data_IF_031997402618
#
_entry.id   IF_031997402618
#
_cell.length_a   1.000
_cell.length_b   1.000
_cell.length_c   1.000
_cell.angle_alpha   90.00
_cell.angle_beta   90.00
_cell.angle_gamma   90.00
#
_symmetry.space_group_name_H-M   'P 1'
#
loop_
_entity.id
_entity.type
_entity.pdbx_description
1 polymer ?
#
# COMPACT_ATOMS: atom_id res chain seq x y z
N UNK A 1 -5.20 -34.53 -10.77
CA UNK A 1 -4.03 -34.66 -11.09
C UNK A 1 -2.89 -33.77 -11.25
N UNK A 2 -1.70 -34.20 -10.54
CA UNK A 2 -0.53 -32.90 -10.26
C UNK A 2 0.04 -33.15 -12.12
N UNK A 3 -0.20 -31.49 -12.22
CA UNK A 3 0.29 -31.68 -13.47
C UNK A 3 2.63 -31.39 -13.51
N UNK A 4 2.37 -32.36 -14.90
CA UNK A 4 3.72 -32.47 -14.78
C UNK A 4 4.93 -31.23 -14.46
N UNK A 5 4.19 -29.83 -14.30
CA UNK A 5 5.01 -28.56 -13.91
C UNK A 5 5.15 -28.91 -12.46
N UNK A 6 3.87 -28.99 -11.83
CA UNK A 6 4.19 -28.97 -10.17
C UNK A 6 4.89 -30.15 -9.74
N UNK A 7 4.89 -31.63 -10.31
CA UNK A 7 5.88 -32.59 -9.93
C UNK A 7 7.13 -32.28 -10.27
N UNK A 8 8.00 -31.17 -11.36
CA UNK A 8 9.28 -30.94 -11.19
C UNK A 8 9.76 -30.01 -10.18
N UNK A 9 8.38 -29.23 -9.48
CA UNK A 9 8.46 -28.13 -8.37
C UNK A 9 8.96 -29.25 -7.09
N UNK A 10 7.72 -30.43 -7.06
CA UNK A 10 7.99 -31.35 -5.94
C UNK A 10 9.33 -32.37 -5.45
N UNK A 11 10.44 -32.70 -6.75
CA UNK A 11 11.22 -33.72 -6.72
C UNK A 11 12.20 -32.03 -7.32
N UNK A 12 12.14 -30.90 -7.44
CA UNK A 12 13.52 -30.18 -7.12
C UNK A 12 13.74 -30.07 -5.50
N UNK A 13 12.26 -29.72 -4.51
CA UNK A 13 12.58 -29.54 -3.22
C UNK A 13 13.03 -30.59 -2.68
N UNK A 14 12.73 -31.87 -3.01
CA UNK A 14 12.70 -33.11 -2.33
C UNK A 14 14.58 -33.52 -2.88
N UNK A 15 15.19 -32.87 -3.84
CA UNK A 15 16.55 -33.24 -4.23
C UNK A 15 16.98 -32.17 -3.08
N UNK A 16 16.74 -31.08 -3.19
CA UNK A 16 17.42 -30.56 -2.32
C UNK A 16 17.96 -30.50 -0.41
N UNK A 17 16.84 -31.13 0.02
CA UNK A 17 16.67 -32.06 1.34
C UNK A 17 17.64 -33.24 1.10
N UNK A 18 17.99 -33.82 0.28
CA UNK A 18 18.26 -34.83 0.43
C UNK A 18 19.96 -34.31 -0.13
N UNK A 19 20.34 -33.59 -0.89
CA UNK A 19 21.60 -33.07 -0.94
C UNK A 19 22.19 -32.14 0.37
N UNK A 20 21.41 -31.98 1.02
CA UNK A 20 22.09 -31.23 2.61
C UNK A 20 21.96 -32.37 3.21
N UNK A 21 21.03 -33.70 3.64
CA UNK A 21 21.02 -34.62 4.17
C UNK A 21 22.62 -35.18 4.09
N UNK A 22 22.98 -35.16 2.68
CA UNK A 22 24.22 -35.48 2.27
C UNK A 22 25.55 -34.97 2.82
N UNK A 23 25.39 -33.46 2.77
CA UNK A 23 26.24 -32.75 3.25
C UNK A 23 26.47 -32.69 4.69
N UNK A 24 25.52 -33.11 5.36
CA UNK A 24 25.44 -33.37 7.15
C UNK A 24 26.42 -34.61 7.15
N UNK A 25 25.84 -35.83 6.66
CA UNK A 25 26.86 -36.55 6.63
C UNK A 25 27.85 -36.86 6.40
N UNK A 26 28.51 -36.09 5.14
CA UNK A 26 30.23 -35.40 5.14
C UNK A 26 30.99 -34.66 5.71
N UNK A 27 29.69 -33.51 6.73
CA UNK A 27 29.92 -32.34 7.44
C UNK A 27 30.65 -33.12 8.82
N UNK A 28 29.80 -34.66 9.20
CA UNK A 28 30.18 -35.38 10.31
C UNK A 28 31.40 -35.74 10.70
N UNK A 29 32.02 -36.43 9.29
CA UNK A 29 33.72 -36.77 9.08
C UNK A 29 34.29 -35.93 9.05
N UNK A 30 34.19 -34.64 8.41
CA UNK A 30 35.19 -33.41 8.89
C UNK A 30 34.95 -33.03 10.29
N UNK A 31 33.89 -32.84 11.14
CA UNK A 31 34.00 -32.07 12.57
C UNK A 31 34.93 -33.32 13.37
N UNK A 32 34.85 -33.98 13.37
CA UNK A 32 35.60 -35.59 13.81
C UNK A 32 37.23 -35.54 13.69
N UNK A 33 37.44 -34.99 12.71
CA UNK A 33 38.80 -35.43 11.96
C UNK A 33 39.45 -36.69 11.22
N UNK A 34 38.39 -37.31 11.02
CA UNK A 34 38.64 -38.64 10.77
C UNK A 34 37.85 -39.12 9.31
N UNK A 35 38.11 -40.02 9.00
CA UNK A 35 38.04 -40.71 7.33
C UNK A 35 36.51 -41.37 7.55
N UNK A 36 35.15 -41.21 6.43
CA UNK A 36 34.35 -41.45 6.88
C UNK A 36 34.17 -42.98 7.16
N UNK A 37 33.50 -43.43 8.14
CA UNK A 37 33.33 -44.80 8.56
C UNK A 37 32.38 -46.06 7.43
N UNK A 38 32.23 -46.86 7.64
CA UNK A 38 31.56 -48.44 6.58
C UNK A 38 29.93 -47.70 6.63
N UNK A 39 29.77 -47.48 7.81
CA UNK A 39 28.06 -46.98 7.71
C UNK A 39 27.65 -45.49 6.84
N UNK A 40 28.61 -44.75 7.10
CA UNK A 40 28.57 -43.58 7.03
C UNK A 40 28.65 -43.43 5.34
N UNK A 41 29.87 -44.01 4.88
CA UNK A 41 30.36 -44.42 3.26
C UNK A 41 29.05 -45.00 2.57
N UNK A 42 28.26 -45.90 3.30
CA UNK A 42 26.96 -46.55 2.91
C UNK A 42 25.78 -45.86 2.34
N UNK A 43 26.33 -44.76 3.27
CA UNK A 43 24.97 -43.89 3.60
C UNK A 43 25.22 -42.67 2.46
N UNK A 44 26.58 -42.63 2.61
CA UNK A 44 26.67 -41.59 1.57
C UNK A 44 26.40 -41.55 -0.02
N UNK A 45 27.05 -42.98 -0.34
CA UNK A 45 27.14 -43.56 -1.93
C UNK A 45 25.18 -44.18 -1.98
N UNK A 46 24.42 -44.25 -1.25
CA UNK A 46 22.79 -44.11 -1.56
C UNK A 46 21.78 -43.07 -1.76
N UNK A 47 22.46 -42.03 -0.83
CA UNK A 47 21.93 -40.76 -1.25
C UNK A 47 22.71 -40.13 -2.72
N UNK A 48 23.62 -40.38 -2.85
CA UNK A 48 24.26 -40.26 -4.37
C UNK A 48 23.65 -40.96 -5.29
N UNK A 49 23.08 -41.97 -4.85
CA UNK A 49 22.15 -42.85 -6.10
C UNK A 49 20.73 -42.59 -6.22
N UNK A 50 20.85 -42.06 -5.16
CA UNK A 50 19.10 -41.23 -5.09
C UNK A 50 19.10 -39.83 -5.63
N UNK A 51 19.88 -39.15 -5.60
CA UNK A 51 19.99 -37.79 -6.29
C UNK A 51 20.02 -37.83 -8.04
N UNK A 52 20.57 -38.91 -7.99
CA UNK A 52 21.12 -39.41 -9.35
C UNK A 52 19.76 -39.45 -10.28
N UNK A 53 18.90 -40.53 -9.23
CA UNK A 53 17.59 -40.64 -9.40
C UNK A 53 16.73 -39.62 -10.03
N UNK A 54 16.67 -38.63 -9.03
CA UNK A 54 15.76 -37.34 -8.40
C UNK A 54 16.25 -36.76 -10.35
N UNK A 55 17.52 -36.32 -10.23
CA UNK A 55 17.75 -35.66 -11.59
C UNK A 55 17.56 -36.35 -12.64
N UNK A 56 17.58 -37.46 -13.14
CA UNK A 56 17.14 -37.89 -14.37
C UNK A 56 15.39 -37.89 -14.35
N UNK A 57 15.06 -37.88 -13.70
CA UNK A 57 13.23 -37.44 -13.38
C UNK A 57 13.37 -36.33 -13.96
N UNK A 58 13.92 -35.19 -12.99
CA UNK A 58 13.77 -33.88 -13.46
C UNK A 58 13.97 -33.77 -14.51
N UNK A 59 14.97 -34.53 -15.18
CA UNK A 59 15.53 -34.20 -16.34
C UNK A 59 14.25 -34.40 -17.47
N UNK A 60 13.33 -36.01 -17.37
CA UNK A 60 12.38 -36.16 -18.20
C UNK A 60 11.51 -35.83 -18.32
N UNK A 61 10.62 -35.14 -16.95
CA UNK A 61 9.26 -34.30 -16.57
C UNK A 61 9.39 -32.78 -17.32
N UNK A 62 10.69 -32.37 -16.79
CA UNK A 62 11.03 -31.09 -17.59
C UNK A 62 10.89 -31.24 -19.10
N UNK A 63 11.29 -31.99 -19.78
CA UNK A 63 11.22 -31.88 -21.27
C UNK A 63 9.55 -32.77 -21.26
N UNK A 64 9.07 -33.03 -20.54
CA UNK A 64 7.62 -33.70 -20.71
C UNK A 64 6.42 -32.37 -20.75
N UNK A 65 7.01 -31.84 -19.54
CA UNK A 65 6.47 -30.76 -19.35
C UNK A 65 6.55 -29.01 -20.63
N UNK A 66 7.50 -29.16 -21.17
CA UNK A 66 7.98 -28.41 -22.36
C UNK A 66 7.35 -29.20 -23.33
N UNK A 67 6.74 -30.10 -23.84
CA UNK A 67 6.23 -30.33 -24.81
C UNK A 67 4.92 -30.53 -24.45
N UNK A 68 4.21 -30.56 -23.26
CA UNK A 68 2.75 -30.00 -22.75
C UNK A 68 2.54 -28.61 -23.08
N UNK A 69 3.47 -27.99 -22.82
CA UNK A 69 3.45 -26.60 -23.38
C UNK A 69 3.50 -25.91 -24.84
N UNK A 70 3.91 -26.76 -25.65
CA UNK A 70 4.35 -26.13 -27.08
C UNK A 70 3.34 -27.19 -27.22
N UNK A 71 2.48 -28.02 -27.15
CA UNK A 71 0.89 -28.91 -27.60
C UNK A 71 -0.31 -28.14 -26.70
N UNK A 72 -0.25 -27.73 -25.98
CA UNK A 72 -1.13 -26.26 -25.45
C UNK A 72 -1.39 -25.34 -26.66
N UNK A 73 -1.38 -25.30 -27.56
CA UNK A 73 -2.14 -24.28 -29.10
C UNK A 73 -3.23 -25.27 -29.76
N UNK A 74 -4.01 -24.42 -29.37
CA UNK A 74 -5.61 -25.09 -30.21
C UNK A 74 -6.64 -26.51 -30.43
N UNK A 75 -6.86 -26.66 -29.27
CA UNK A 75 -7.89 -27.49 -29.19
C UNK A 75 -9.07 -26.91 -30.22
N UNK A 76 -8.90 -27.01 -31.87
CA UNK A 76 -9.75 -27.32 -32.40
C UNK A 76 -11.62 -27.54 -32.37
N UNK A 77 -11.94 -26.94 -32.50
CA UNK A 77 -13.46 -26.77 -32.05
C UNK A 77 -14.36 -28.05 -33.28
N UNK A 78 -13.48 -29.34 -33.22
CA UNK A 78 -14.32 -30.38 -34.03
C UNK A 78 -14.52 -31.30 -33.33
N UNK A 79 -14.40 -31.74 -32.36
CA UNK A 79 -14.75 -33.80 -31.37
C UNK A 79 -15.77 -33.17 -30.70
N UNK A 80 -16.89 -32.04 -30.89
CA UNK A 80 -18.06 -32.91 -29.83
C UNK A 80 -19.64 -32.44 -31.18
N UNK A 81 -19.44 -32.82 -32.61
CA UNK A 81 -20.47 -32.41 -32.57
C UNK A 81 -21.05 -34.02 -33.87
N UNK A 82 -20.72 -34.56 -32.77
CA UNK A 82 -21.30 -36.35 -33.19
C UNK A 82 -22.56 -36.91 -32.10
N UNK A 83 -22.72 -36.19 -31.20
CA UNK A 83 -23.26 -36.96 -29.89
C UNK A 83 -24.68 -35.54 -29.48
N UNK A 84 -25.15 -34.91 -29.92
CA UNK A 84 -26.04 -34.52 -29.78
C UNK A 84 -27.33 -34.38 -31.09
N UNK A 85 -27.49 -34.89 -31.12
CA UNK A 85 -28.94 -35.00 -32.51
C UNK A 85 -29.82 -36.26 -31.77
N UNK A 86 -30.29 -35.20 -30.73
CA UNK A 86 -31.78 -35.52 -30.09
C UNK A 86 -32.34 -34.10 -28.76
N UNK A 87 -32.79 -33.16 -28.87
CA UNK A 87 -33.28 -32.39 -28.30
C UNK A 87 -33.50 -31.15 -28.40
N UNK A 88 -34.56 -30.72 -29.67
CA UNK A 88 -34.48 -29.17 -30.06
C UNK A 88 -35.30 -28.49 -28.99
N UNK A 89 -35.21 -27.27 -29.51
CA UNK A 89 -35.81 -26.40 -29.03
C UNK A 89 -34.97 -24.90 -27.45
N UNK A 90 -34.79 -23.69 -28.24
CA UNK A 90 -34.55 -23.00 -27.35
C UNK A 90 -33.13 -22.36 -26.98
N UNK A 91 -32.41 -21.70 -27.43
CA UNK A 91 -31.86 -20.32 -26.97
C UNK A 91 -31.06 -19.57 -27.95
N UNK A 92 -31.15 -18.32 -27.77
CA UNK A 92 -30.62 -17.22 -28.81
C UNK A 92 -29.26 -17.42 -28.69
N UNK A 93 -28.26 -16.67 -29.38
CA UNK A 93 -26.97 -16.99 -29.96
C UNK A 93 -25.92 -16.08 -28.62
N UNK A 94 -25.51 -16.51 -28.14
CA UNK A 94 -24.67 -16.29 -27.17
C UNK A 94 -23.31 -15.52 -27.81
N UNK A 95 -23.02 -14.37 -28.04
CA UNK A 95 -21.57 -13.92 -28.49
C UNK A 95 -20.96 -13.71 -27.34
N UNK A 96 -20.10 -14.13 -27.39
CA UNK A 96 -18.39 -14.30 -27.31
C UNK A 96 -17.83 -12.93 -27.23
N UNK A 97 -18.30 -11.83 -25.91
CA UNK A 97 -18.14 -11.00 -25.62
C UNK A 97 -16.29 -11.22 -24.93
N UNK A 98 -15.36 -10.57 -25.86
CA UNK A 98 -13.79 -10.56 -25.45
C UNK A 98 -13.83 -9.15 -24.78
N UNK A 99 -13.82 -9.83 -22.92
CA UNK A 99 -13.80 -8.56 -21.96
C UNK A 99 -12.22 -8.87 -22.04
N UNK A 100 -11.23 -7.52 -22.10
CA UNK A 100 -10.02 -7.38 -22.30
C UNK A 100 -9.77 -6.67 -20.53
N UNK A 101 -8.61 -7.60 -19.95
CA UNK A 101 -8.69 -7.89 -18.86
C UNK A 101 -7.54 -6.55 -18.47
N UNK A 102 -8.08 -5.54 -18.28
CA UNK A 102 -7.50 -4.19 -18.27
C UNK A 102 -6.57 -4.22 -16.70
N UNK A 103 -5.58 -3.57 -16.74
CA UNK A 103 -4.52 -3.80 -15.56
C UNK A 103 -5.52 -2.54 -14.18
N UNK A 104 -5.16 -2.74 -12.79
CA UNK A 104 -5.90 -1.71 -11.85
C UNK A 104 -5.80 -0.80 -12.24
N UNK A 105 -7.22 0.32 -12.29
CA UNK A 105 -7.22 1.79 -12.79
C UNK A 105 -7.63 2.47 -13.55
N UNK A 106 -7.39 1.44 -14.93
CA UNK A 106 -7.47 1.83 -16.16
C UNK A 106 -9.24 2.09 -16.30
N UNK A 107 -9.88 1.22 -15.70
CA UNK A 107 -11.27 0.94 -16.17
C UNK A 107 -11.95 2.31 -15.33
N UNK A 108 -11.98 2.47 -14.05
CA UNK A 108 -12.27 4.06 -13.62
C UNK A 108 -11.61 5.24 -14.30
N UNK A 109 -10.59 5.15 -14.59
CA UNK A 109 -10.02 6.30 -15.74
C UNK A 109 -11.26 6.65 -17.18
N UNK A 110 -11.28 5.39 -17.53
CA UNK A 110 -12.48 5.03 -18.84
C UNK A 110 -14.03 5.66 -17.98
N UNK A 111 -13.93 5.12 -16.79
CA UNK A 111 -15.93 5.89 -16.73
C UNK A 111 -15.96 6.74 -16.09
N UNK A 112 -14.89 7.62 -15.26
CA UNK A 112 -14.46 9.02 -14.57
C UNK A 112 -14.83 9.99 -16.03
N UNK A 113 -13.76 9.85 -17.03
CA UNK A 113 -13.98 10.17 -17.95
C UNK A 113 -15.11 10.54 -19.17
N UNK A 114 -15.97 9.59 -19.00
CA UNK A 114 -17.12 9.33 -19.22
C UNK A 114 -17.86 10.18 -19.14
N UNK A 115 -18.31 10.30 -17.52
CA UNK A 115 -19.20 11.24 -16.54
C UNK A 115 -18.47 12.51 -16.81
N UNK A 116 -17.38 13.03 -16.90
CA UNK A 116 -16.79 14.08 -16.49
C UNK A 116 -17.29 15.04 -18.26
N UNK A 117 -17.11 14.13 -19.77
CA UNK A 117 -17.47 14.41 -20.95
C UNK A 117 -18.91 14.75 -20.85
N UNK A 118 -19.63 13.93 -20.11
CA UNK A 118 -20.73 13.97 -20.24
C UNK A 118 -21.64 15.03 -19.11
N UNK A 119 -20.74 15.95 -18.68
CA UNK A 119 -20.86 17.02 -17.58
C UNK A 119 -22.27 16.50 -16.75
N UNK A 120 -21.91 15.21 -16.07
CA UNK A 120 -22.80 14.70 -14.77
C UNK A 120 -24.36 14.16 -15.50
N UNK A 121 -24.57 14.27 -16.69
CA UNK A 121 -25.66 13.37 -17.71
C UNK A 121 -25.11 12.34 -17.57
N UNK A 122 -25.85 10.88 -17.08
CA UNK A 122 -25.46 9.35 -17.12
C UNK A 122 -26.31 8.89 -18.10
N UNK A 123 -26.94 9.72 -19.10
CA UNK A 123 -27.77 9.12 -20.12
C UNK A 123 -26.46 9.42 -21.33
N UNK A 124 -25.85 10.48 -21.45
CA UNK A 124 -24.66 11.34 -22.53
C UNK A 124 -23.69 10.26 -22.39
N UNK A 125 -23.41 9.76 -20.83
CA UNK A 125 -22.15 9.24 -20.34
C UNK A 125 -21.96 7.74 -20.75
N UNK A 126 -23.37 6.99 -20.89
CA UNK A 126 -23.39 5.83 -20.85
C UNK A 126 -23.41 5.78 -22.73
N UNK A 127 -23.80 6.88 -23.52
CA UNK A 127 -23.83 6.97 -24.91
C UNK A 127 -22.07 7.20 -25.82
N UNK A 128 -21.53 7.36 -24.43
CA UNK A 128 -20.00 8.12 -25.06
C UNK A 128 -19.29 6.75 -25.05
N UNK A 129 -19.44 6.31 -23.53
CA UNK A 129 -19.03 4.92 -23.26
C UNK A 129 -19.29 3.65 -24.31
N UNK A 130 -20.56 3.57 -25.09
CA UNK A 130 -20.72 2.70 -25.98
C UNK A 130 -19.95 2.93 -27.29
N UNK A 131 -20.19 4.53 -27.33
CA UNK A 131 -19.38 4.93 -28.82
C UNK A 131 -17.61 4.41 -28.62
N UNK A 132 -17.09 4.70 -27.76
CA UNK A 132 -15.50 5.33 -27.34
C UNK A 132 -14.60 4.09 -27.03
N UNK A 133 -15.80 2.92 -26.21
CA UNK A 133 -15.06 2.18 -25.11
C UNK A 133 -16.03 0.97 -25.30
N UNK A 134 -15.88 0.35 -26.70
CA UNK A 134 -17.20 -0.65 -26.39
C UNK A 134 -16.34 -2.04 -26.37
N UNK A 135 -15.11 -1.97 -25.67
CA UNK A 135 -15.01 -3.43 -25.05
C UNK A 135 -14.72 -3.73 -23.85
N UNK A 136 -15.44 -2.51 -23.28
CA UNK A 136 -14.98 -2.17 -21.52
C UNK A 136 -16.07 -2.35 -20.97
N UNK A 137 -17.02 -3.94 -20.92
CA UNK A 137 -17.94 -4.38 -20.34
C UNK A 137 -18.66 -3.50 -19.39
N UNK A 138 -17.48 -3.32 -18.16
CA UNK A 138 -17.97 -3.07 -17.25
C UNK A 138 -18.15 -1.41 -16.89
N UNK A 139 -17.70 -0.78 -17.76
CA UNK A 139 -17.78 0.41 -17.42
C UNK A 139 -19.07 1.28 -18.24
N UNK A 140 -19.71 0.55 -19.51
CA UNK A 140 -20.71 0.63 -20.25
C UNK A 140 -21.50 0.45 -19.38
N UNK A 141 -21.85 -1.08 -18.49
CA UNK A 141 -22.87 -1.36 -17.77
C UNK A 141 -23.08 -0.54 -16.79
N UNK A 142 -22.21 0.06 -15.29
CA UNK A 142 -22.28 0.98 -14.89
C UNK A 142 -22.82 2.02 -15.02
N UNK A 143 -22.72 2.76 -16.11
CA UNK A 143 -23.18 3.63 -16.87
C UNK A 143 -24.76 3.92 -17.48
N UNK A 144 -24.51 2.54 -18.24
CA UNK A 144 -26.26 1.94 -18.36
C UNK A 144 -27.16 1.94 -16.99
N UNK A 145 -26.63 1.37 -16.27
CA UNK A 145 -27.07 1.11 -14.70
C UNK A 145 -27.57 2.89 -14.05
N UNK A 146 -26.44 3.50 -13.78
CA UNK A 146 -27.07 5.35 -13.43
C UNK A 146 -27.82 5.88 -14.61
N UNK A 147 -27.99 5.77 -15.98
CA UNK A 147 -28.73 6.78 -16.88
C UNK A 147 -29.95 6.49 -16.80
N UNK A 148 -30.01 4.90 -15.76
CA UNK A 148 -32.16 3.95 -16.04
C UNK A 148 -32.07 4.68 -14.30
N UNK A 149 -31.56 5.53 -13.36
CA UNK A 149 -31.77 5.98 -12.31
C UNK A 149 -31.26 5.18 -10.99
N UNK A 150 -30.20 4.69 -11.47
CA UNK A 150 -29.53 3.82 -9.92
C UNK A 150 -28.82 4.74 -9.55
N UNK A 151 -28.87 5.71 -8.50
CA UNK A 151 -28.14 6.20 -7.37
C UNK A 151 -27.17 5.41 -6.41
N UNK A 152 -25.76 5.65 -7.00
CA UNK A 152 -24.77 4.81 -6.47
C UNK A 152 -24.95 5.28 -4.95
N UNK A 153 -25.43 6.60 -4.14
CA UNK A 153 -25.69 6.79 -3.11
C UNK A 153 -26.87 5.82 -2.15
N UNK A 154 -27.45 5.70 -2.60
CA UNK A 154 -28.68 4.69 -2.23
C UNK A 154 -28.38 3.41 -2.54
N UNK A 155 -27.73 2.81 -3.36
CA UNK A 155 -27.47 1.17 -3.54
C UNK A 155 -26.66 0.85 -2.38
N UNK A 156 -25.58 1.77 -1.83
CA UNK A 156 -24.56 1.80 -0.54
C UNK A 156 -25.18 2.42 0.45
N UNK A 157 -26.27 2.94 0.87
CA UNK A 157 -26.48 3.13 2.44
C UNK A 157 -28.03 2.39 2.60
N UNK A 158 -28.56 1.25 1.70
CA UNK A 158 -29.51 0.04 2.19
C UNK A 158 -28.77 -1.00 2.32
N UNK A 159 -27.52 -0.92 2.41
CA UNK A 159 -26.91 -2.54 2.59
C UNK A 159 -26.67 -2.74 4.02
N UNK A 160 -27.38 -2.11 5.24
CA UNK A 160 -27.52 -2.55 6.07
C UNK A 160 -28.66 -3.61 7.15
N UNK A 161 -29.16 -3.79 6.26
CA UNK A 161 -30.67 -4.68 6.60
C UNK A 161 -31.39 -5.59 5.57
N UNK A 162 -30.65 -6.82 6.03
CA UNK A 162 -31.74 -7.81 5.43
C UNK A 162 -31.24 -8.94 4.24
N UNK A 163 -30.83 -10.53 4.08
CA UNK A 163 -30.85 -11.48 3.34
C UNK A 163 -30.04 -11.69 2.26
N UNK A 164 -29.51 -12.79 2.09
CA UNK A 164 -29.07 -13.17 1.03
C UNK A 164 -29.28 -13.19 -0.22
N UNK A 165 -29.15 -13.19 -1.13
CA UNK A 165 -29.47 -12.56 -2.91
C UNK A 165 -28.36 -13.86 -3.54
N UNK A 166 -28.73 -14.46 -4.17
CA UNK A 166 -27.58 -15.67 -4.59
C UNK A 166 -27.21 -15.14 -6.12
N UNK A 167 -26.48 -15.73 -6.60
CA UNK A 167 -25.25 -15.15 -7.74
C UNK A 167 -26.14 -15.09 -8.85
N UNK A 168 -27.28 -15.40 -9.08
CA UNK A 168 -27.97 -15.07 -10.73
C UNK A 168 -28.65 -14.34 -10.93
N UNK A 169 -28.58 -13.13 -10.24
CA UNK A 169 -29.11 -11.81 -10.56
C UNK A 169 -28.73 -10.92 -11.58
N UNK A 170 -28.45 -11.10 -12.75
CA UNK A 170 -27.86 -9.92 -13.20
C UNK A 170 -28.23 -8.41 -13.49
N UNK A 171 -28.57 -7.92 -13.58
CA UNK A 171 -29.55 -6.42 -13.27
C UNK A 171 -29.10 -5.39 -11.93
N UNK A 172 -29.42 -6.13 -10.98
CA UNK A 172 -29.53 -5.52 -9.62
C UNK A 172 -28.14 -5.83 -9.42
N UNK A 173 -27.23 -6.59 -8.95
CA UNK A 173 -25.78 -7.27 -8.42
C UNK A 173 -25.13 -6.79 -9.05
N UNK A 174 -25.37 -6.93 -10.65
CA UNK A 174 -23.71 -7.00 -11.25
C UNK A 174 -23.04 -5.69 -11.05
N UNK A 175 -23.90 -4.62 -11.19
CA UNK A 175 -23.21 -3.17 -11.61
C UNK A 175 -22.36 -3.09 -10.13
N UNK A 176 -23.15 -3.13 -9.53
CA UNK A 176 -22.55 -3.33 -7.64
C UNK A 176 -21.06 -4.04 -7.52
N UNK A 177 -20.77 -5.03 -7.84
CA UNK A 177 -19.89 -5.96 -7.58
C UNK A 177 -18.65 -4.90 -8.93
N UNK A 178 -18.91 -4.46 -9.92
CA UNK A 178 -18.26 -3.76 -10.89
C UNK A 178 -17.71 -2.59 -9.86
N UNK A 179 -19.09 -1.88 -9.76
CA UNK A 179 -18.58 -0.34 -9.04
C UNK A 179 -17.23 -0.36 -7.58
N UNK A 180 -17.88 -1.67 -6.58
CA UNK A 180 -16.53 -2.02 -5.69
C UNK A 180 -15.37 -2.24 -6.35
N UNK A 181 -15.64 -3.15 -7.63
CA UNK A 181 -13.90 -2.94 -8.11
C UNK A 181 -13.46 -2.11 -8.41
N UNK A 182 -14.04 -1.56 -9.13
CA UNK A 182 -13.20 -0.30 -9.80
C UNK A 182 -12.75 0.87 -8.44
N UNK A 183 -13.69 1.10 -7.59
CA UNK A 183 -13.06 1.96 -6.50
C UNK A 183 -11.77 1.20 -5.73
N UNK A 184 -12.19 0.07 -5.55
CA UNK A 184 -11.00 -0.93 -4.92
C UNK A 184 -10.22 -1.46 -5.65
N UNK A 185 -9.75 -1.46 -7.15
CA UNK A 185 -8.55 -0.95 -7.70
C UNK A 185 -7.95 0.48 -7.75
N UNK A 186 -8.37 1.23 -7.22
CA UNK A 186 -7.89 2.33 -7.42
C UNK A 186 -7.49 3.02 -5.93
N UNK A 187 -7.94 2.22 -4.99
CA UNK A 187 -7.29 1.69 -3.40
C UNK A 187 -6.23 1.24 -3.43
N UNK A 188 -6.33 0.08 -4.31
CA UNK A 188 -5.28 -0.90 -3.94
C UNK A 188 -3.96 -0.44 -5.02
N UNK A 189 -4.07 0.56 -5.91
CA UNK A 189 -2.81 0.94 -6.71
C UNK A 189 -2.58 2.46 -5.68
N UNK A 190 -3.51 3.01 -4.68
CA UNK A 190 -2.60 4.27 -4.23
C UNK A 190 -1.99 3.98 -2.91
N UNK A 191 -2.94 2.58 -2.12
CA UNK A 191 -2.33 1.96 -0.98
C UNK A 191 -0.67 2.09 -0.80
N UNK A 192 -0.21 0.89 -1.71
CA UNK A 192 1.44 0.75 -1.61
C UNK A 192 2.01 1.98 -2.05
N UNK A 193 1.71 3.30 -2.44
CA UNK A 193 2.56 4.59 -2.85
C UNK A 193 2.66 5.21 -1.87
N UNK A 194 1.49 5.23 -0.61
CA UNK A 194 1.17 6.60 0.29
C UNK A 194 2.41 5.68 1.54
N UNK A 195 2.67 6.49 2.09
CA UNK A 195 3.67 5.91 3.15
C UNK A 195 2.47 5.52 4.66
N UNK A 196 1.34 6.00 4.71
CA UNK A 196 0.30 6.05 5.57
C UNK A 196 -0.41 4.55 5.30
N UNK A 197 -0.88 4.42 3.91
CA UNK A 197 -1.61 2.92 3.14
C UNK A 197 -0.40 1.91 3.24
N UNK A 198 0.56 1.95 3.39
CA UNK A 198 1.54 0.78 3.72
C UNK A 198 2.22 1.07 5.31
N UNK A 199 1.72 1.77 5.84
CA UNK A 199 1.70 1.55 7.51
C UNK A 199 0.60 0.79 8.09
N UNK A 200 0.41 0.07 9.37
CA UNK A 200 -0.57 -0.46 9.81
C UNK A 200 -0.97 0.37 11.17
N UNK A 201 -0.96 1.42 11.05
CA UNK A 201 -1.63 2.45 12.27
C UNK A 201 -2.83 1.96 13.11
N UNK A 202 -2.90 2.11 14.47
CA UNK A 202 -4.10 1.81 14.75
C UNK A 202 -5.38 3.00 14.50
N UNK A 203 -6.12 2.37 13.84
CA UNK A 203 -7.77 3.17 13.77
C UNK A 203 -8.35 3.62 14.55
N UNK A 204 -8.75 4.72 14.33
CA UNK A 204 -9.44 5.99 15.85
C UNK A 204 -10.65 6.38 15.15
N UNK A 205 -11.60 6.13 15.76
CA UNK A 205 -12.96 7.25 15.10
C UNK A 205 -12.28 8.93 15.48
N UNK A 206 -13.15 9.80 14.29
CA UNK A 206 -12.93 11.51 14.67
C UNK A 206 -13.54 11.63 15.77
N UNK A 207 -12.94 12.73 16.53
CA UNK A 207 -13.90 13.52 17.57
C UNK A 207 -14.38 12.98 18.87
N UNK A 208 -13.64 11.86 19.20
CA UNK A 208 -13.30 10.85 20.37
C UNK A 208 -12.20 11.72 21.45
N UNK A 209 -12.34 11.70 22.73
CA UNK A 209 -11.19 11.89 23.40
C UNK A 209 -11.18 10.47 23.88
N UNK A 210 -9.45 9.63 23.77
CA UNK A 210 -8.56 9.10 24.08
C UNK A 210 -7.77 9.03 24.96
N UNK A 211 -8.18 8.61 26.06
CA UNK A 211 -7.36 8.45 27.64
C UNK A 211 -5.95 7.44 27.03
N UNK A 212 -4.46 7.69 26.88
CA UNK A 212 -3.54 7.25 26.76
C UNK A 212 -3.53 7.15 28.54
N UNK A 213 -2.43 6.30 28.61
CA UNK A 213 -1.80 5.48 30.02
C UNK A 213 -0.79 6.21 30.12
N UNK A 214 -0.48 6.98 30.32
CA UNK A 214 1.67 7.84 30.23
C UNK A 214 2.67 6.59 31.41
N UNK A 215 2.09 6.30 32.08
CA UNK A 215 3.03 5.73 33.40
C UNK A 215 2.23 4.40 33.78
N UNK A 216 3.22 3.05 32.96
CA UNK A 216 2.79 1.88 33.74
C UNK A 216 2.69 1.75 35.35
N UNK A 217 1.71 1.34 36.05
CA UNK A 217 2.11 1.23 37.46
C UNK A 217 2.81 0.23 37.78
N UNK A 218 4.05 0.32 39.12
CA UNK A 218 4.94 -0.71 39.55
C UNK A 218 4.37 -1.46 40.38
N UNK A 219 4.21 -2.98 40.39
CA UNK A 219 4.14 -3.63 41.88
C UNK A 219 5.61 -4.14 42.61
N UNK A 220 5.49 -4.18 43.54
CA UNK A 220 6.36 -4.59 44.43
C UNK A 220 6.14 -6.22 45.15
N UNK A 221 7.55 -6.51 45.54
CA UNK A 221 7.32 -7.82 46.31
C UNK A 221 7.07 -8.01 47.66
N UNK A 222 5.82 -8.22 48.12
CA UNK A 222 5.82 -7.43 50.15
C UNK A 222 6.38 -9.04 50.97
N UNK A 223 6.61 -8.47 51.76
CA UNK A 223 7.34 -9.50 52.83
C UNK A 223 6.43 -9.92 53.60
N UNK A 224 5.74 -11.30 53.97
CA UNK A 224 4.84 -11.04 55.38
C UNK A 224 4.83 -9.85 56.37
N UNK A 225 3.25 -9.36 56.35
CA UNK A 225 3.18 -8.76 57.43
C UNK A 225 3.25 -7.35 57.11
N UNK A 226 3.59 -7.01 55.64
CA UNK A 226 4.52 -5.77 55.45
C UNK A 226 3.24 -4.95 54.58
N UNK A 227 3.26 -3.87 54.74
CA UNK A 227 2.17 -3.58 54.22
C UNK A 227 2.28 -3.45 52.56
N UNK A 228 1.10 -2.95 51.59
CA UNK A 228 1.10 -3.61 50.37
C UNK A 228 1.71 -1.85 49.69
N UNK A 229 2.62 -1.77 48.65
CA UNK A 229 2.90 -0.62 48.24
C UNK A 229 1.55 -0.19 47.09
N UNK A 230 1.14 1.33 47.14
CA UNK A 230 -0.39 1.78 46.36
C UNK A 230 0.55 2.36 44.99
N UNK A 231 0.36 1.69 43.87
CA UNK A 231 0.48 2.05 42.44
C UNK A 231 -0.21 3.08 42.16
N UNK A 232 0.43 3.79 41.38
CA UNK A 232 -0.25 5.29 41.00
C UNK A 232 -0.34 4.85 39.10
N UNK A 233 -1.57 5.45 38.60
CA UNK A 233 -1.09 5.47 37.39
C UNK A 233 -1.55 6.76 36.70
N UNK A 234 -0.61 7.50 36.21
CA UNK A 234 -1.31 8.49 35.47
C UNK A 234 -1.67 8.45 33.50
N UNK A 235 -3.03 9.54 33.59
CA UNK A 235 -3.51 9.15 32.46
C UNK A 235 -3.29 10.25 31.43
N UNK A 236 -2.71 10.84 30.14
CA UNK A 236 -3.18 12.30 29.40
C UNK A 236 -3.80 11.41 28.07
N UNK A 237 -5.25 12.16 27.69
CA UNK A 237 -6.27 12.70 27.37
C UNK A 237 -5.64 13.68 25.98
N UNK A 238 -5.56 12.85 24.88
CA UNK A 238 -5.91 13.27 23.57
C UNK A 238 -7.06 13.26 22.63
N UNK A 239 -7.88 14.26 21.98
CA UNK A 239 -8.80 14.74 21.31
C UNK A 239 -8.35 14.51 19.91
N UNK A 240 -9.00 13.60 19.44
CA UNK A 240 -8.44 13.71 17.71
C UNK A 240 -9.67 14.63 16.99
N UNK A 241 -9.34 15.87 16.64
CA UNK A 241 -10.26 16.78 15.71
C UNK A 241 -10.68 16.59 14.48
N UNK A 242 -11.00 17.17 13.84
CA UNK A 242 -11.01 16.69 11.86
C UNK A 242 -10.56 18.16 11.46
N UNK A 243 -9.27 17.16 10.61
CA UNK A 243 -8.41 17.64 10.56
C UNK A 243 -8.48 17.85 8.81
N UNK A 244 -8.46 18.59 7.81
CA UNK A 244 -9.14 18.16 6.48
C UNK A 244 -7.63 18.71 5.15
N UNK A 245 -7.51 17.96 4.13
CA UNK A 245 -6.79 18.59 3.60
C UNK A 245 -7.39 19.13 2.22
N UNK A 246 -7.33 19.89 1.11
CA UNK A 246 -8.22 20.17 0.30
C UNK A 246 -7.40 20.16 -0.54
N UNK A 247 -7.01 20.23 -2.07
CA UNK A 247 -6.59 20.74 -3.16
C UNK A 247 -7.52 21.84 -3.85
N UNK A 248 -7.69 22.53 -4.41
CA UNK A 248 -8.51 23.20 -5.98
C UNK A 248 -7.52 23.51 -6.94
N UNK A 249 -8.12 23.06 -8.06
CA UNK A 249 -7.51 23.37 -9.46
C UNK A 249 -8.49 24.04 -10.49
N UNK A 250 -8.21 25.00 -11.20
CA UNK A 250 -9.27 25.34 -11.83
C UNK A 250 -8.64 25.30 -13.74
N UNK A 251 -9.21 24.66 -14.39
CA UNK A 251 -9.28 24.94 -15.88
C UNK A 251 -10.12 25.22 -16.74
N UNK A 252 -9.84 25.79 -17.99
CA UNK A 252 -10.69 26.68 -18.68
C UNK A 252 -11.56 25.34 -19.51
N UNK A 253 -12.88 25.86 -19.93
CA UNK A 253 -14.12 24.67 -21.02
C UNK A 253 -13.20 24.38 -22.03
N UNK A 254 -12.49 25.58 -22.61
CA UNK A 254 -12.06 25.38 -23.41
C UNK A 254 -11.07 24.32 -23.53
N UNK A 255 -10.26 24.51 -22.39
CA UNK A 255 -8.89 23.33 -22.64
C UNK A 255 -9.84 21.98 -22.25
N UNK A 256 -10.69 21.97 -21.59
CA UNK A 256 -11.63 20.77 -21.10
C UNK A 256 -12.40 19.93 -22.53
N UNK A 257 -12.71 20.85 -23.72
CA UNK A 257 -13.33 20.77 -24.24
C UNK A 257 -12.38 20.33 -25.46
N UNK A 258 -11.20 20.84 -25.68
CA UNK A 258 -10.46 20.71 -27.33
C UNK A 258 -9.27 19.90 -26.74
N UNK A 259 -9.28 19.50 -25.35
CA UNK A 259 -8.24 18.94 -25.23
C UNK A 259 -8.57 17.78 -25.25
N UNK A 260 -7.66 16.56 -25.59
CA UNK A 260 -7.52 14.71 -26.04
C UNK A 260 -8.37 14.63 -24.27
N UNK A 261 -8.82 13.44 -24.70
CA UNK A 261 -9.29 12.98 -22.53
C UNK A 261 -9.05 12.99 -21.77
N UNK A 262 -7.59 12.83 -22.38
CA UNK A 262 -6.28 12.78 -21.38
C UNK A 262 -6.13 14.46 -19.59
N UNK A 263 -6.62 15.33 -20.84
CA UNK A 263 -6.64 16.53 -19.29
C UNK A 263 -7.14 16.86 -18.33
N UNK A 264 -8.48 16.18 -18.27
CA UNK A 264 -9.39 15.87 -17.24
C UNK A 264 -8.56 14.87 -16.12
N UNK A 265 -8.72 13.84 -16.72
CA UNK A 265 -7.96 12.78 -15.92
C UNK A 265 -6.53 12.86 -15.48
N UNK A 266 -5.75 13.99 -16.06
CA UNK A 266 -4.31 14.19 -15.31
C UNK A 266 -4.91 15.36 -14.69
N UNK A 267 -5.74 16.38 -14.44
CA UNK A 267 -5.90 17.50 -13.66
C UNK A 267 -6.12 16.33 -12.60
N UNK A 268 -7.57 15.77 -12.53
CA UNK A 268 -7.87 14.40 -11.28
C UNK A 268 -6.73 13.79 -10.62
N UNK A 269 -5.96 12.87 -11.46
CA UNK A 269 -4.80 12.28 -11.00
C UNK A 269 -3.78 13.17 -10.39
N UNK A 270 -3.70 14.43 -10.70
CA UNK A 270 -2.49 15.32 -10.58
C UNK A 270 -2.90 15.91 -8.81
N UNK A 271 -4.23 16.14 -8.95
CA UNK A 271 -5.23 16.56 -7.56
C UNK A 271 -4.95 15.65 -6.45
N UNK A 272 -5.04 14.33 -7.07
CA UNK A 272 -5.37 13.42 -5.87
C UNK A 272 -3.56 12.53 -5.00
N UNK A 273 -2.73 13.07 -6.29
CA UNK A 273 -1.23 13.00 -5.80
C UNK A 273 -0.79 13.81 -5.47
N UNK A 274 -1.56 15.72 -5.85
CA UNK A 274 -0.83 16.48 -4.93
C UNK A 274 -1.64 16.29 -3.28
N UNK A 275 -2.91 16.05 -3.03
CA UNK A 275 -3.57 15.81 -1.50
C UNK A 275 -2.56 14.21 -0.92
N UNK A 276 -2.22 13.77 -1.80
CA UNK A 276 -1.15 12.25 -1.27
C UNK A 276 0.03 12.81 -0.48
N UNK A 277 1.01 13.78 -1.50
CA UNK A 277 2.05 14.35 -1.20
C UNK A 277 2.01 14.74 -0.10
N UNK A 278 0.91 16.04 0.21
CA UNK A 278 0.94 17.05 0.91
C UNK A 278 0.67 15.98 2.61
N UNK A 279 0.06 14.94 2.62
CA UNK A 279 -0.12 14.15 3.42
C UNK A 279 0.92 12.92 3.53
N UNK A 280 1.77 12.72 2.89
CA UNK A 280 3.14 12.25 3.46
C UNK A 280 4.53 13.09 3.54
N UNK A 281 4.35 14.31 2.99
CA UNK A 281 5.75 15.43 3.71
C UNK A 281 5.15 15.27 5.00
N UNK A 282 3.85 15.83 5.68
CA UNK A 282 3.47 16.43 6.78
C UNK A 282 3.97 15.08 7.89
N UNK A 283 3.43 14.20 7.33
CA UNK A 283 3.75 12.87 8.14
C UNK A 283 4.43 12.87 9.51
N UNK A 284 5.95 12.98 8.45
CA UNK A 284 6.89 12.86 9.70
C UNK A 284 7.84 13.94 9.53
N UNK A 285 7.28 15.27 9.41
CA UNK A 285 8.06 16.39 9.49
C UNK A 285 8.01 16.89 10.68
N UNK A 286 9.66 17.42 11.29
CA UNK A 286 9.49 17.87 12.41
C UNK A 286 9.18 18.86 12.64
N UNK A 287 9.09 20.20 11.66
CA UNK A 287 9.11 21.75 11.97
C UNK A 287 7.57 21.57 12.02
N UNK A 288 6.32 21.08 11.52
CA UNK A 288 5.07 20.98 11.28
C UNK A 288 4.45 20.75 12.73
N UNK A 289 4.07 21.64 13.43
CA UNK A 289 3.59 22.12 14.48
C UNK A 289 1.60 21.90 14.50
N UNK A 290 1.34 21.16 15.15
CA UNK A 290 -0.37 21.43 15.21
C UNK A 290 -0.59 22.69 15.85
N UNK A 291 -1.60 23.21 14.36
CA UNK A 291 -2.77 23.81 14.76
C UNK A 291 -4.09 23.59 14.99
N UNK A 292 -4.37 24.25 15.97
CA UNK A 292 -5.33 23.76 16.44
C UNK A 292 -6.75 23.73 15.78
N UNK A 293 -7.54 22.38 15.39
CA UNK A 293 -8.56 21.86 14.10
C UNK A 293 -8.53 22.39 12.43
N UNK A 294 -6.67 22.68 12.50
CA UNK A 294 -6.36 23.08 10.99
C UNK A 294 -5.30 21.61 10.82
N UNK A 295 -4.23 21.18 10.84
CA UNK A 295 -3.66 20.62 10.69
C UNK A 295 -2.93 19.92 11.66
N UNK A 296 -2.49 18.75 11.61
CA UNK A 296 -2.17 17.78 12.92
C UNK A 296 -0.49 18.09 12.81
N UNK A 297 0.31 17.49 13.97
CA UNK A 297 1.80 17.85 13.93
C UNK A 297 2.23 16.62 13.32
N UNK A 298 3.05 16.68 12.78
CA UNK A 298 4.39 16.04 12.37
C UNK A 298 4.31 15.04 13.23
N UNK A 299 4.69 13.46 13.36
CA UNK A 299 4.99 12.70 14.08
C UNK A 299 6.10 12.72 14.65
N UNK A 300 7.47 13.68 14.17
CA UNK A 300 8.46 13.83 14.45
C UNK A 300 8.88 15.26 15.28
N UNK A 301 7.35 15.83 15.32
CA UNK A 301 7.81 17.19 16.11
C UNK A 301 7.35 16.98 17.45
N UNK A 302 9.04 17.62 18.06
CA UNK A 302 9.06 17.37 19.81
C UNK A 302 9.89 16.22 19.68
N UNK A 303 10.54 15.51 18.71
CA UNK A 303 11.27 14.04 19.34
C UNK A 303 12.30 14.83 18.92
N UNK A 304 13.58 14.56 19.45
CA UNK A 304 14.97 14.68 19.27
C UNK A 304 15.78 14.11 18.74
N UNK A 305 16.36 14.38 16.96
CA UNK A 305 17.31 13.20 16.92
C UNK A 305 18.10 12.20 17.87
N UNK A 306 18.07 11.06 17.08
CA UNK A 306 18.71 10.18 17.90
C UNK A 306 20.41 10.45 17.64
N UNK A 307 21.39 10.89 18.23
CA UNK A 307 22.85 10.88 17.91
C UNK A 307 23.73 9.61 17.48
N UNK A 308 24.30 9.52 16.08
CA UNK A 308 25.12 8.41 16.31
C UNK A 308 26.35 8.83 16.65
N UNK A 309 26.71 8.26 17.83
CA UNK A 309 28.14 7.40 18.10
C UNK A 309 29.02 7.92 17.53
N UNK A 310 30.00 8.77 17.41
CA UNK A 310 31.44 9.20 16.61
C UNK A 310 31.19 9.76 15.46
N UNK A 311 29.62 10.19 14.97
CA UNK A 311 28.97 11.19 13.58
C UNK A 311 29.41 10.30 12.23
N UNK A 312 29.65 9.46 11.77
CA UNK A 312 29.99 8.71 10.73
C UNK A 312 28.82 7.95 10.71
N UNK A 313 28.29 7.55 9.72
CA UNK A 313 27.78 6.49 9.18
C UNK A 313 27.87 6.54 7.75
N UNK A 314 28.73 4.73 7.70
CA UNK A 314 29.71 4.77 6.18
C UNK A 314 28.90 3.69 5.86
N UNK A 315 28.27 3.69 4.43
CA UNK A 315 28.08 2.08 3.78
C UNK A 315 29.37 1.01 3.47
N UNK A 316 30.54 1.96 3.75
CA UNK A 316 31.98 0.86 2.78
C UNK A 316 32.17 0.18 4.08
N UNK A 317 31.79 0.73 5.55
CA UNK A 317 31.73 -0.30 6.91
C UNK A 317 30.23 -0.34 7.41
N UNK A 318 29.54 -1.67 6.99
CA UNK A 318 28.25 -1.93 7.16
C UNK A 318 28.28 -2.12 8.58
N UNK A 319 29.05 -2.41 10.01
CA UNK A 319 29.31 -2.13 11.04
C UNK A 319 28.72 -0.83 11.80
N UNK A 320 28.74 0.26 11.00
CA UNK A 320 28.70 1.84 11.61
C UNK A 320 27.36 1.90 10.88
N UNK A 321 26.94 1.75 10.16
CA UNK A 321 25.06 1.37 9.82
C UNK A 321 24.44 0.73 10.73
N UNK A 322 24.78 -0.41 10.93
CA UNK A 322 24.32 -1.51 12.04
C UNK A 322 24.45 -0.64 13.59
N UNK A 323 25.28 0.16 13.95
CA UNK A 323 25.62 0.40 14.99
C UNK A 323 24.49 2.13 15.19
N UNK A 324 24.19 2.23 13.98
CA UNK A 324 23.32 3.40 14.19
C UNK A 324 21.75 2.96 14.18
N UNK A 325 21.29 1.81 13.41
CA UNK A 325 20.27 1.36 14.03
C UNK A 325 19.63 1.17 15.14
N UNK A 326 20.79 0.56 15.94
CA UNK A 326 21.05 -0.22 16.71
C UNK A 326 20.46 0.58 18.63
N UNK A 327 21.12 2.18 17.64
CA UNK A 327 21.01 3.23 18.32
C UNK A 327 19.42 3.73 18.67
N UNK A 328 19.39 3.64 17.38
CA UNK A 328 17.61 3.81 17.25
C UNK A 328 16.69 2.84 18.37
N UNK A 329 16.97 1.70 18.39
CA UNK A 329 16.17 1.00 19.29
C UNK A 329 16.81 1.04 21.41
N UNK A 330 17.98 1.61 21.50
CA UNK A 330 18.31 2.00 22.87
C UNK A 330 16.63 2.64 23.23
N UNK A 331 16.65 3.43 22.87
CA UNK A 331 15.01 3.95 23.90
C UNK A 331 13.90 3.66 24.43
N UNK A 332 13.71 2.26 23.39
CA UNK A 332 12.48 1.12 23.52
C UNK A 332 12.95 0.54 24.94
N UNK A 333 14.15 0.20 24.46
CA UNK A 333 14.84 -1.17 26.31
C UNK A 333 13.93 -0.51 26.90
N UNK A 334 14.03 0.62 27.42
CA UNK A 334 13.72 0.90 28.70
C UNK A 334 12.10 1.15 28.78
N UNK A 335 11.80 1.21 27.79
CA UNK A 335 10.27 1.73 27.76
C UNK A 335 9.09 0.69 27.36
N UNK A 336 9.70 -0.39 26.86
CA UNK A 336 8.56 -1.87 27.46
C UNK A 336 7.45 -1.32 25.69
N UNK A 337 8.83 -0.26 24.93
CA UNK A 337 7.50 -0.49 23.37
C UNK A 337 8.12 -0.97 22.31
N UNK A 338 7.60 -1.08 21.11
CA UNK A 338 8.16 -2.02 19.79
C UNK A 338 7.41 -3.07 19.55
N UNK A 339 6.24 -3.10 19.36
CA UNK A 339 5.24 -4.38 19.19
C UNK A 339 4.98 -4.64 18.33
N UNK A 340 5.22 -3.62 17.50
CA UNK A 340 5.20 -3.69 15.57
C UNK A 340 5.99 -2.66 15.05
N UNK A 341 6.75 -2.65 15.01
CA UNK A 341 8.37 -1.78 15.08
C UNK A 341 8.57 -2.13 13.17
N UNK A 342 9.04 -0.41 12.65
CA UNK A 342 9.04 -0.33 11.52
C UNK A 342 9.82 0.86 11.23
N UNK A 343 10.50 0.44 9.90
CA UNK A 343 11.75 1.76 9.71
C UNK A 343 10.88 2.61 8.23
N UNK A 344 10.85 4.05 8.37
CA UNK A 344 10.52 4.74 7.50
C UNK A 344 11.61 5.58 6.75
N UNK A 345 11.92 5.37 5.54
CA UNK A 345 13.20 6.28 4.89
C UNK A 345 13.27 6.70 3.53
N UNK A 346 13.88 7.65 3.01
CA UNK A 346 13.61 7.54 1.32
C UNK A 346 14.60 6.81 0.58
N UNK A 347 13.98 6.56 -0.39
CA UNK A 347 14.91 5.86 -1.52
C UNK A 347 15.83 6.03 -1.63
N UNK A 348 16.72 7.12 -1.52
CA UNK A 348 17.96 7.21 -1.75
C UNK A 348 18.64 6.29 -0.45
N UNK A 349 18.59 6.47 0.64
CA UNK A 349 18.90 5.33 1.86
C UNK A 349 19.04 3.87 1.37
N UNK A 350 17.21 3.91 1.17
CA UNK A 350 16.95 2.27 0.79
C UNK A 350 17.97 1.24 -0.29
N UNK A 351 18.70 2.22 -1.49
CA UNK A 351 19.31 2.09 -2.05
C UNK A 351 20.48 1.82 -1.91
N UNK A 352 21.11 2.64 -0.74
CA UNK A 352 22.51 2.80 -0.30
C UNK A 352 22.59 0.97 0.34
N UNK A 353 21.53 1.49 1.68
CA UNK A 353 21.01 -0.26 2.30
C UNK A 353 21.57 -1.50 1.50
N UNK A 354 20.11 -1.23 0.18
CA UNK A 354 20.71 -2.68 -0.94
C UNK A 354 22.00 -2.99 -1.60
N UNK A 355 23.03 -2.09 -1.94
CA UNK A 355 23.69 -1.76 -2.72
C UNK A 355 24.94 -2.31 -1.46
N UNK A 356 24.76 -1.66 -0.33
CA UNK A 356 26.47 -2.44 0.52
C UNK A 356 26.87 -4.06 0.94
N UNK A 357 27.89 -3.95 0.97
CA UNK A 357 28.41 -5.64 0.94
C UNK A 357 29.45 -5.60 1.76
N UNK A 358 29.41 -6.70 2.40
CA UNK A 358 30.34 -6.90 3.50
C UNK A 358 31.69 -6.89 2.54
N UNK A 359 32.86 -7.26 3.54
CA UNK A 359 34.16 -7.43 2.49
C UNK A 359 34.54 -8.71 2.19
N UNK A 360 33.61 -9.67 2.43
CA UNK A 360 33.14 -11.06 1.63
C UNK A 360 32.37 -11.29 0.34
N UNK A 361 31.76 -9.73 0.09
CA UNK A 361 31.38 -9.84 -1.31
C UNK A 361 29.81 -9.90 -0.92
N UNK A 362 29.27 -10.47 0.60
CA UNK A 362 27.73 -10.58 0.82
C UNK A 362 26.85 -9.48 0.74
N UNK A 363 25.97 -9.39 0.69
CA UNK A 363 24.90 -8.35 0.79
C UNK A 363 25.24 -8.33 2.23
N UNK A 364 25.14 -6.70 2.64
CA UNK A 364 25.33 -6.41 4.30
C UNK A 364 23.81 -6.44 5.07
N UNK A 365 22.99 -6.16 4.35
CA UNK A 365 22.03 -5.97 4.48
C UNK A 365 20.54 -7.22 3.78
N UNK A 366 20.55 -8.82 4.06
CA UNK A 366 19.62 -9.32 3.46
C UNK A 366 18.42 -9.31 3.47
N UNK A 367 17.89 -9.11 2.14
CA UNK A 367 15.90 -8.53 2.79
C UNK A 367 15.61 -7.18 2.57
N UNK A 368 17.22 -6.15 2.44
CA UNK A 368 16.53 -5.33 1.55
C UNK A 368 16.73 -4.74 0.50
N UNK A 369 15.91 -3.79 -0.20
CA UNK A 369 15.69 -4.18 -1.77
C UNK A 369 15.50 -2.64 -2.39
N UNK A 370 15.99 -2.14 -3.23
CA UNK A 370 15.96 -0.41 -3.96
C UNK A 370 14.69 0.09 -3.72
N UNK A 371 13.55 -0.64 -3.31
CA UNK A 371 11.86 -0.16 -2.90
C UNK A 371 11.50 -0.52 -1.71
N UNK A 372 12.42 -0.64 -0.94
CA UNK A 372 11.97 -1.60 0.45
C UNK A 372 12.18 -2.81 0.65
N UNK A 373 11.57 -3.33 1.70
CA UNK A 373 11.66 -4.87 2.00
C UNK A 373 11.14 -4.97 3.31
N UNK A 374 12.54 -6.58 4.34
CA UNK A 374 12.87 -5.80 5.59
C UNK A 374 14.61 -6.02 6.16
N UNK A 375 14.58 -5.40 7.11
CA UNK A 375 15.99 -4.75 7.60
C UNK A 375 16.05 -5.86 8.73
N UNK A 376 16.60 -6.80 8.74
CA UNK A 376 17.17 -7.84 10.26
C UNK A 376 15.38 -7.89 10.63
N UNK A 377 14.64 -8.60 9.84
CA UNK A 377 13.34 -9.10 10.17
C UNK A 377 12.10 -7.90 10.34
N UNK A 378 12.65 -6.67 10.48
CA UNK A 378 11.60 -5.25 10.22
C UNK A 378 11.39 -4.63 9.13
N UNK A 379 10.33 -4.48 9.15
CA UNK A 379 9.29 -3.89 7.36
C UNK A 379 10.30 -2.40 7.58
N UNK A 380 10.71 -2.11 6.12
CA UNK A 380 11.64 -1.00 5.65
C UNK A 380 10.55 -0.50 4.82
N UNK A 381 9.74 0.70 4.96
CA UNK A 381 8.70 1.24 4.31
C UNK A 381 9.79 2.23 3.67
N UNK A 382 9.55 2.78 2.14
CA UNK A 382 9.87 3.52 1.67
C UNK A 382 9.11 4.54 0.66
N UNK A 383 9.03 5.69 0.93
CA UNK A 383 8.41 6.71 0.13
C UNK A 383 9.13 8.35 -0.55
N UNK A 384 9.14 8.04 -1.67
CA UNK A 384 10.07 9.38 -2.56
C UNK A 384 9.19 11.06 -1.41
N UNK A 385 8.49 10.99 -0.60
CA UNK A 385 7.44 12.22 -0.24
C UNK A 385 7.99 12.48 1.32
N UNK A 386 8.85 11.62 1.44
CA UNK A 386 9.25 11.95 3.24
C UNK A 386 10.36 12.91 2.79
N UNK A 387 10.32 13.73 3.57
CA UNK A 387 11.21 14.89 3.10
C UNK A 387 12.37 14.89 3.47
N UNK A 388 13.25 15.92 3.61
CA UNK A 388 14.83 15.74 3.80
C UNK A 388 14.54 16.71 5.03
N UNK A 389 13.91 16.65 5.83
CA UNK A 389 13.86 17.75 6.83
C UNK A 389 14.36 17.42 8.40
N UNK A 390 15.71 18.41 8.65
CA UNK A 390 16.12 18.36 10.00
C UNK A 390 17.55 19.13 9.82
N UNK A 391 18.23 19.17 8.42
CA UNK A 391 19.27 20.62 8.35
C UNK A 391 20.47 19.90 8.27
N UNK A 392 20.56 18.47 8.54
CA UNK A 392 21.66 17.95 8.60
C UNK A 392 22.51 17.25 7.21
N UNK A 393 21.92 17.83 6.33
CA UNK A 393 22.67 17.48 4.84
C UNK A 393 22.14 16.19 4.25
N UNK A 394 22.19 14.76 5.29
CA UNK A 394 21.79 13.44 4.82
C UNK A 394 20.27 13.43 4.86
N UNK A 395 19.66 11.96 5.06
CA UNK A 395 18.02 12.21 4.85
C UNK A 395 17.56 11.20 6.23
N UNK A 396 16.11 11.58 6.64
CA UNK A 396 15.86 10.78 7.83
C UNK A 396 15.67 9.72 7.61
N UNK A 397 16.22 8.90 8.97
CA UNK A 397 16.14 7.22 8.84
C UNK A 397 14.92 7.37 10.03
N UNK A 398 13.85 7.09 9.90
CA UNK A 398 12.92 6.68 11.21
C UNK A 398 12.27 5.24 11.43
N UNK A 399 12.35 5.02 12.65
CA UNK A 399 12.12 3.96 13.98
C UNK A 399 10.57 4.09 14.34
N UNK A 400 9.50 3.60 13.87
CA UNK A 400 8.08 3.84 14.29
C UNK A 400 7.73 2.55 15.15
N UNK A 401 7.22 2.48 16.54
CA UNK A 401 6.01 1.80 16.88
C UNK A 401 4.44 1.92 15.91
N UNK A 402 4.59 1.25 15.39
CA UNK A 402 2.95 1.71 14.76
C UNK A 402 1.70 0.73 15.43
N UNK A 403 1.97 0.52 16.24
CA UNK A 403 0.89 0.24 17.34
C UNK A 403 0.33 1.01 18.03
N UNK A 404 1.34 2.26 18.32
CA UNK A 404 1.34 3.44 18.94
C UNK A 404 1.13 4.56 18.58
N UNK A 405 0.72 4.19 17.47
CA UNK A 405 0.35 5.46 16.35
C UNK A 405 -1.13 5.54 15.96
N UNK A 406 -2.19 6.12 16.29
CA UNK A 406 -3.17 6.63 16.05
C UNK A 406 -3.77 6.89 14.74
N UNK A 407 -4.29 6.47 14.02
CA UNK A 407 -5.20 6.93 12.41
C UNK A 407 -6.52 7.46 12.67
N UNK A 408 -6.60 8.61 12.58
CA UNK A 408 -8.16 8.90 12.03
C UNK A 408 -8.55 9.27 10.81
N UNK A 409 -9.11 8.29 9.72
CA UNK A 409 -8.92 8.52 8.56
C UNK A 409 -10.58 8.35 7.70
N UNK A 410 -11.12 8.99 7.04
CA UNK A 410 -12.34 9.00 5.92
C UNK A 410 -12.52 8.01 5.08
N UNK A 411 -11.31 7.16 4.58
CA UNK A 411 -10.94 6.55 3.78
C UNK A 411 -10.67 6.74 2.43
N UNK A 412 -12.12 7.71 2.25
CA UNK A 412 -11.84 8.20 1.14
C UNK A 412 -11.17 9.91 0.66
N UNK A 413 -11.02 9.89 -0.85
CA UNK A 413 -10.76 11.24 -1.29
C UNK A 413 -11.76 11.67 -2.04
N UNK A 414 -12.94 12.74 -1.56
CA UNK A 414 -13.79 13.25 -2.50
C UNK A 414 -13.43 14.11 -2.97
N UNK A 415 -13.72 13.77 -4.71
CA UNK A 415 -13.72 14.71 -5.69
C UNK A 415 -14.96 15.62 -6.36
N UNK A 416 -14.99 16.66 -6.04
CA UNK A 416 -16.25 17.65 -6.89
C UNK A 416 -16.05 18.39 -7.93
N UNK A 417 -16.43 19.18 -9.05
CA UNK A 417 -16.35 20.11 -9.81
C UNK A 417 -17.65 20.72 -10.01
N UNK A 418 -17.14 22.02 -10.44
CA UNK A 418 -18.30 23.20 -10.51
C UNK A 418 -18.00 24.40 -11.55
N UNK A 419 -18.45 24.41 -12.07
CA UNK A 419 -19.19 26.01 -13.32
C UNK A 419 -19.27 27.06 -12.52
N UNK A 420 -20.13 26.75 -11.90
CA UNK A 420 -20.61 28.15 -10.92
C UNK A 420 -20.26 28.71 -10.06
N UNK A 421 -18.82 28.13 -9.06
CA UNK A 421 -17.59 28.29 -8.29
C UNK A 421 -17.72 29.99 -8.25
N UNK A 422 -16.99 30.51 -7.28
CA UNK A 422 -16.37 31.98 -7.45
C UNK A 422 -14.94 31.84 -6.39
N UNK A 423 -13.85 31.82 -6.97
CA UNK A 423 -12.93 31.21 -6.65
C UNK A 423 -12.03 32.39 -5.97
N UNK A 424 -11.28 32.36 -4.96
CA UNK A 424 -9.74 33.46 -5.09
C UNK A 424 -9.05 33.20 -5.54
N UNK A 425 -8.26 33.30 -6.63
CA UNK A 425 -7.08 32.97 -7.53
C UNK A 425 -5.62 32.95 -6.78
N UNK A 426 -5.72 32.58 -5.41
CA UNK A 426 -4.26 32.66 -4.68
C UNK A 426 -4.08 31.31 -3.84
N UNK A 427 -3.07 31.51 -3.77
CA UNK A 427 -2.09 29.32 -3.67
C UNK A 427 -2.37 29.91 -2.01
N UNK A 428 -2.59 31.21 -1.08
CA UNK A 428 -2.80 31.54 0.14
C UNK A 428 -3.87 32.25 0.26
N UNK A 429 -5.10 31.19 -0.24
CA UNK A 429 -6.10 32.48 -0.12
C UNK A 429 -7.12 33.01 0.93
N UNK A 430 -7.48 34.11 1.51
CA UNK A 430 -7.51 34.61 2.85
C UNK A 430 -9.05 35.19 3.07
N UNK A 431 -9.96 34.35 1.99
CA UNK A 431 -11.74 34.87 2.05
C UNK A 431 -12.30 33.62 3.41
N UNK A 432 -12.69 34.06 4.05
CA UNK A 432 -13.25 33.25 5.27
C UNK A 432 -14.80 33.58 5.15
N UNK A 433 -15.44 32.10 5.75
CA UNK A 433 -17.04 32.01 6.61
C UNK A 433 -17.46 32.54 7.40
N UNK A 434 -16.27 32.91 8.27
CA UNK A 434 -16.19 32.86 9.53
C UNK A 434 -15.95 34.25 10.33
N UNK A 435 -16.07 34.95 11.47
CA UNK A 435 -16.67 36.08 12.31
C UNK A 435 -15.83 37.19 11.38
N UNK A 436 -14.30 37.00 11.15
CA UNK A 436 -13.48 37.78 10.44
C UNK A 436 -13.14 37.73 8.82
N UNK A 437 -14.28 38.11 7.96
CA UNK A 437 -14.39 38.14 6.53
C UNK A 437 -12.97 39.20 6.18
N UNK A 438 -12.10 38.77 5.46
CA UNK A 438 -11.09 39.38 4.71
C UNK A 438 -12.31 39.93 3.59
N UNK A 439 -11.76 41.19 2.54
CA UNK A 439 -12.03 41.58 1.73
C UNK A 439 -11.26 41.26 0.21
N UNK A 440 -11.71 40.23 -0.68
CA UNK A 440 -10.78 39.56 -1.44
C UNK A 440 -11.61 39.42 -3.12
N UNK A 441 -10.82 39.75 -4.03
CA UNK A 441 -11.57 39.70 -5.17
C UNK A 441 -11.37 38.13 -5.59
N UNK A 442 -13.09 37.93 -6.14
CA UNK A 442 -13.26 36.21 -6.20
C UNK A 442 -13.99 36.48 -7.98
N UNK A 443 -12.91 34.94 -8.73
CA UNK A 443 -13.06 34.84 -10.01
C UNK A 443 -14.31 34.14 -10.23
N UNK A 444 -15.58 34.40 -10.77
CA UNK A 444 -16.64 33.81 -11.39
C UNK A 444 -16.36 32.36 -12.68
N UNK A 445 -16.01 31.49 -12.05
CA UNK A 445 -16.29 30.61 -13.24
C UNK A 445 -16.83 30.17 -14.41
N UNK A 446 -18.29 30.76 -14.22
CA UNK A 446 -19.08 31.21 -15.19
C UNK A 446 -18.98 32.12 -15.96
N UNK A 447 -18.29 33.32 -15.21
CA UNK A 447 -17.91 34.13 -16.15
C UNK A 447 -16.90 33.95 -17.02
N UNK A 448 -15.97 33.19 -16.90
CA UNK A 448 -14.41 33.59 -17.49
C UNK A 448 -14.68 31.91 -18.06
N UNK A 449 -15.46 31.02 -17.96
CA UNK A 449 -16.00 29.45 -18.90
C UNK A 449 -14.89 28.50 -18.60
N UNK A 450 -14.30 29.03 -17.06
CA UNK A 450 -13.82 27.73 -16.25
C UNK A 450 -14.54 26.88 -15.43
N UNK A 451 -13.82 25.72 -15.20
CA UNK A 451 -14.38 24.76 -13.99
C UNK A 451 -13.12 24.35 -13.09
N UNK A 452 -13.73 24.40 -11.92
CA UNK A 452 -12.76 24.00 -10.95
C UNK A 452 -13.03 22.71 -10.46
N UNK A 453 -11.91 22.10 -9.82
CA UNK A 453 -12.11 20.93 -9.11
C UNK A 453 -11.48 20.73 -8.03
N UNK A 454 -12.02 19.97 -6.88
CA UNK A 454 -11.78 20.28 -5.73
C UNK A 454 -11.31 18.97 -5.30
N UNK A 455 -10.41 18.54 -4.66
CA UNK A 455 -10.08 17.24 -3.92
C UNK A 455 -10.06 17.44 -2.25
N UNK A 456 -10.77 16.46 -1.58
CA UNK A 456 -10.75 17.01 -0.16
C UNK A 456 -10.63 15.75 0.68
N UNK A 457 -9.94 15.53 1.72
CA UNK A 457 -10.19 14.41 2.51
C UNK A 457 -9.76 14.88 4.04
N UNK A 458 -10.88 13.74 4.82
CA UNK A 458 -10.44 14.29 6.49
C UNK A 458 -9.02 13.04 6.84
N UNK A 459 -8.49 13.46 7.73
CA UNK A 459 -7.08 13.20 8.21
C UNK A 459 -6.40 13.22 9.36
N UNK A 460 -6.38 12.60 10.39
CA UNK A 460 -6.19 12.99 11.83
C UNK A 460 -5.04 11.61 11.93
N UNK A 461 -3.30 12.18 12.56
CA UNK A 461 -2.40 11.30 13.11
C UNK A 461 -1.87 12.04 14.16
N UNK A 462 -1.56 10.92 15.30
CA UNK A 462 -0.98 11.18 16.68
C UNK A 462 -0.95 10.23 16.92
N UNK A 463 0.65 10.75 17.97
CA UNK A 463 1.67 9.44 19.05
C UNK A 463 1.02 9.09 20.03
N UNK A 464 0.43 7.82 20.61
CA UNK A 464 -0.22 7.17 21.82
C UNK A 464 0.60 7.30 22.78
N UNK A 465 1.91 7.44 23.02
CA UNK A 465 3.03 7.67 23.65
C UNK A 465 3.90 8.15 23.22
N UNK A 466 4.75 9.24 24.31
CA UNK A 466 6.18 9.80 23.95
C UNK A 466 7.22 8.47 24.07
N UNK A 467 8.01 8.74 23.02
CA UNK A 467 9.10 7.51 22.60
C UNK A 467 8.64 6.23 21.81
N UNK A 468 6.86 6.35 20.77
CA UNK A 468 6.98 5.43 20.24
C UNK A 468 7.66 5.51 18.22
N UNK A 469 8.26 6.90 18.33
CA UNK A 469 9.29 6.92 17.04
C UNK A 469 10.66 7.29 17.75
N UNK A 470 11.46 6.83 17.00
CA UNK A 470 13.13 7.28 17.04
C UNK A 470 13.54 7.71 15.46
N UNK A 471 14.51 8.73 15.85
CA UNK A 471 14.98 8.73 14.26
C UNK A 471 15.88 9.42 13.98
N UNK A 472 17.03 9.49 13.39
CA UNK A 472 18.34 10.10 13.09
C UNK A 472 17.80 10.81 11.50
N UNK A 473 18.77 12.05 11.49
CA UNK A 473 18.18 13.38 10.58
C UNK A 473 19.31 12.62 9.58
N UNK A 474 20.34 12.58 9.26
CA UNK A 474 21.62 12.32 8.81
C UNK A 474 22.28 11.40 8.15
N UNK A 475 20.82 10.37 7.71
CA UNK A 475 21.53 8.88 7.09
C UNK A 475 22.39 9.76 5.63
N UNK A 476 23.28 9.09 5.45
CA UNK A 476 24.19 9.37 3.80
C UNK A 476 22.97 9.08 2.88
N UNK A 477 22.88 10.33 1.54
CA UNK A 477 22.30 9.94 0.55
C UNK A 477 23.40 9.33 -0.81
N UNK A 478 24.59 9.72 -0.59
CA UNK A 478 25.42 9.40 -1.41
C UNK A 478 26.60 8.79 -0.78
N UNK A 479 27.36 8.10 -1.64
CA UNK A 479 28.48 7.56 -1.10
C UNK A 479 30.10 7.99 -1.20
#
# INVERSE_FOLDING_TARGET
MKTFAEQVVDLKSTREVKADAMKAVAQKSIDEGRSMNTAEAEEFDTLEGEIKRIDADVARLSRVAEMDKLTAKAVDASDKSEQLTKGALDRQPLQLKTVEKLEPGIAFARYAMCLTKAKGNHALAFQMAERHYPHTEAVVKTLKAQSEGANLREMMQIKATVAAGTSIDSTWAGPLVYAQTFMGDFISYLRPRTLIGQAQFRPVPFNVRIGGQTSGGTAGWVGQGKAKPVTKFDFNATTVPFTKVAAISVITQELARFSDPSAEALVRDSLADCVIARVDTDLFDPDVAAVANVSPAGLLNGVSPVAVAGNSIDYVDPNTVRCAIAALWAPWDSTNIGARPAYYTTPAVARMLALSREPLGNAAFPGVTMTGGTLDGVPLRVSQYLANNGGSGGAPFILVDEAEIYLADDGSVTLDASDVASIQMDDAPTNSSSTTVAATSLVSMWQTNSVAFRAERFIWWGARRSGALQWIDGFPTTC
#
